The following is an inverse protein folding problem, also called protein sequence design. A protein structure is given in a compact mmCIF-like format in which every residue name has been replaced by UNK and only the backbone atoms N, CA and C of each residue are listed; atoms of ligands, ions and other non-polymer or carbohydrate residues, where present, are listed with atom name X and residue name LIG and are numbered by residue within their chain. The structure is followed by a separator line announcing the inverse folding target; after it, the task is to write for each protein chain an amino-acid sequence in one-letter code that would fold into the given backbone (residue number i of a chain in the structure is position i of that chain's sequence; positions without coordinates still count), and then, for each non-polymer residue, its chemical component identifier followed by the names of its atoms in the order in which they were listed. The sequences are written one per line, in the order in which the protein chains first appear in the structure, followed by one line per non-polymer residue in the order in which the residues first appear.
data_IF_162323154834
#
_entry.id   IF_162323154834
#
_cell.length_a   1.000
_cell.length_b   1.000
_cell.length_c   1.000
_cell.angle_alpha   90.00
_cell.angle_beta   90.00
_cell.angle_gamma   90.00
#
_symmetry.space_group_name_H-M   'P 1'
#
loop_
_entity.id
_entity.type
_entity.pdbx_description
1 polymer ?
#
# COMPACT_ATOMS: atom_id res chain seq x y z
N UNK A 1 -1.18 29.54 37.49
CA UNK A 1 -0.22 28.33 37.17
C UNK A 1 -0.37 26.75 38.00
N UNK A 2 -1.48 26.54 38.68
CA UNK A 2 -1.00 25.45 39.39
C UNK A 2 -2.07 24.24 38.40
N UNK A 3 -3.27 24.69 38.01
CA UNK A 3 -4.02 24.39 37.13
C UNK A 3 -3.45 24.12 35.42
N UNK A 4 -2.62 24.65 35.43
CA UNK A 4 -2.09 24.77 33.72
C UNK A 4 -0.75 23.17 33.66
N UNK A 5 -0.16 23.29 35.25
CA UNK A 5 0.59 22.12 35.31
C UNK A 5 -0.11 21.14 35.16
N UNK A 6 -1.27 21.11 36.24
CA UNK A 6 -2.23 19.66 36.20
C UNK A 6 -3.04 19.63 34.83
N UNK A 7 -3.21 20.03 33.95
CA UNK A 7 -4.01 19.86 32.64
C UNK A 7 -2.65 19.19 31.67
N UNK A 8 -1.48 19.83 32.14
CA UNK A 8 -0.12 19.43 31.05
C UNK A 8 0.21 17.77 31.68
N UNK A 9 0.23 17.39 33.09
CA UNK A 9 0.50 16.58 33.27
C UNK A 9 -0.61 15.40 33.01
N UNK A 10 -1.90 15.99 32.71
CA UNK A 10 -2.95 14.71 33.01
C UNK A 10 -2.59 14.42 31.44
N UNK A 11 -2.64 15.97 30.12
CA UNK A 11 -2.48 15.16 28.49
C UNK A 11 -1.10 14.73 28.66
N UNK A 12 -0.18 14.43 28.99
CA UNK A 12 0.98 13.51 29.05
C UNK A 12 0.41 12.16 29.25
N UNK A 13 -0.45 12.12 30.51
CA UNK A 13 -0.29 10.88 30.45
C UNK A 13 -1.77 10.46 29.74
N UNK A 14 -2.64 11.17 29.28
CA UNK A 14 -3.52 10.63 28.23
C UNK A 14 -2.49 10.12 27.08
N UNK A 15 -1.79 11.09 26.70
CA UNK A 15 -0.93 10.64 25.10
C UNK A 15 -0.11 9.63 25.64
N UNK A 16 0.48 9.29 26.46
CA UNK A 16 1.14 8.12 27.17
C UNK A 16 0.68 6.43 27.05
N UNK A 17 -0.46 6.62 27.43
CA UNK A 17 -1.94 5.79 27.64
C UNK A 17 -2.61 5.91 26.17
N UNK A 18 -2.60 6.56 25.27
CA UNK A 18 -2.49 6.52 23.90
C UNK A 18 -1.97 5.41 22.96
N UNK A 19 -0.61 6.36 23.13
CA UNK A 19 1.01 5.60 22.92
C UNK A 19 1.30 4.07 22.77
N UNK A 20 0.48 3.30 23.77
CA UNK A 20 0.57 2.30 24.23
C UNK A 20 -0.19 1.05 22.77
N UNK A 21 0.69 0.23 22.36
CA UNK A 21 0.72 -0.57 21.16
C UNK A 21 1.27 -1.89 21.49
N UNK A 22 1.07 -3.19 21.62
CA UNK A 22 1.96 -4.37 21.98
C UNK A 22 3.19 -4.05 20.78
N UNK A 23 3.99 -4.37 21.83
CA UNK A 23 5.40 -4.33 20.59
C UNK A 23 5.04 -5.88 19.64
N UNK A 24 4.80 -6.15 18.47
CA UNK A 24 4.98 -7.53 17.93
C UNK A 24 5.94 -8.16 17.85
N UNK A 25 5.64 -9.70 18.11
CA UNK A 25 7.12 -10.30 17.89
C UNK A 25 8.18 -10.65 16.78
N UNK A 26 7.18 -10.63 16.00
CA UNK A 26 7.97 -10.41 14.61
C UNK A 26 7.10 -9.70 13.43
N UNK A 27 7.62 -8.76 12.50
CA UNK A 27 7.10 -8.14 11.54
C UNK A 27 6.70 -9.21 10.39
N UNK A 28 6.01 -9.17 9.73
CA UNK A 28 5.27 -9.80 8.36
C UNK A 28 5.43 -8.32 7.30
N UNK A 29 6.56 -8.31 6.77
CA UNK A 29 6.70 -7.61 5.37
C UNK A 29 5.72 -8.43 4.43
N UNK A 30 5.42 -7.25 3.08
CA UNK A 30 5.03 -7.43 2.24
C UNK A 30 5.26 -6.34 0.94
N UNK A 31 5.19 -6.39 -0.48
CA UNK A 31 5.72 -5.73 -1.27
C UNK A 31 4.34 -5.36 -1.93
N UNK A 32 3.96 -3.99 -2.19
CA UNK A 32 3.17 -3.72 -3.55
C UNK A 32 4.06 -4.15 -5.06
N UNK A 33 3.03 -3.94 -6.27
CA UNK A 33 3.74 -4.83 -7.54
C UNK A 33 2.67 -4.15 -7.91
N UNK A 34 2.56 -3.26 -8.99
CA UNK A 34 2.71 -2.09 -10.12
C UNK A 34 3.36 -2.31 -11.52
N UNK A 35 2.36 -3.13 -12.55
CA UNK A 35 2.84 -3.40 -13.75
C UNK A 35 2.88 -2.01 -14.77
N UNK A 36 2.03 -0.86 -14.19
CA UNK A 36 2.91 0.57 -14.93
C UNK A 36 3.86 0.65 -14.54
N UNK A 37 4.03 1.04 -12.88
CA UNK A 37 5.50 1.15 -13.01
C UNK A 37 6.72 0.21 -13.53
N UNK A 38 6.66 -0.93 -13.14
CA UNK A 38 7.70 -1.61 -14.59
C UNK A 38 7.98 -1.23 -15.76
N UNK A 39 6.57 -1.04 -16.49
CA UNK A 39 6.68 -0.59 -18.23
C UNK A 39 7.57 0.64 -17.80
N UNK A 40 6.92 1.72 -17.25
CA UNK A 40 7.63 3.25 -16.83
C UNK A 40 9.23 3.32 -16.65
N UNK A 41 9.16 2.14 -15.81
CA UNK A 41 11.42 2.19 -15.67
C UNK A 41 11.89 1.62 -16.60
N UNK A 42 11.12 0.91 -17.92
CA UNK A 42 11.40 -0.01 -19.27
C UNK A 42 11.71 -1.40 -18.92
N UNK A 43 11.20 -1.86 -17.57
CA UNK A 43 11.00 -3.15 -17.00
C UNK A 43 10.18 -4.01 -18.25
N UNK A 44 10.65 -5.28 -18.40
CA UNK A 44 9.50 -6.42 -18.74
C UNK A 44 8.90 -6.61 -17.31
N UNK A 45 7.51 -6.46 -16.88
CA UNK A 45 6.44 -6.51 -15.77
C UNK A 45 6.74 -8.01 -15.27
N UNK A 46 6.76 -8.99 -15.95
CA UNK A 46 6.69 -9.64 -16.16
C UNK A 46 7.72 -10.99 -15.17
N UNK A 47 8.79 -10.32 -15.90
CA UNK A 47 9.84 -10.75 -15.32
C UNK A 47 10.23 -10.38 -13.74
N UNK A 48 10.06 -9.26 -13.67
CA UNK A 48 9.93 -8.22 -12.71
C UNK A 48 9.21 -8.97 -11.34
N UNK A 49 7.99 -9.27 -11.79
CA UNK A 49 7.06 -9.62 -11.10
C UNK A 49 7.39 -11.23 -10.24
N UNK A 50 7.93 -12.18 -11.21
CA UNK A 50 8.43 -13.61 -11.25
C UNK A 50 9.67 -12.74 -10.40
N UNK A 51 10.65 -11.94 -10.40
CA UNK A 51 11.58 -12.00 -9.77
C UNK A 51 11.37 -11.52 -8.26
N UNK A 52 10.15 -10.58 -7.74
CA UNK A 52 9.85 -10.19 -6.38
C UNK A 52 9.54 -11.29 -5.71
N UNK A 53 9.12 -12.28 -6.36
CA UNK A 53 8.25 -13.57 -5.57
C UNK A 53 9.45 -14.55 -5.80
N UNK A 54 10.15 -14.91 -6.49
CA UNK A 54 11.17 -16.03 -6.62
C UNK A 54 12.09 -15.84 -6.14
N UNK A 55 12.99 -14.57 -6.55
CA UNK A 55 14.25 -14.31 -6.01
C UNK A 55 14.28 -13.51 -4.55
N UNK A 56 13.56 -12.86 -4.85
CA UNK A 56 13.02 -11.65 -2.89
C UNK A 56 12.53 -12.67 -2.06
N UNK A 57 11.79 -13.42 -2.80
CA UNK A 57 10.78 -14.19 -1.82
C UNK A 57 9.95 -14.08 -1.30
N UNK A 58 9.16 -12.29 -1.64
CA UNK A 58 7.68 -12.05 -1.44
C UNK A 58 6.67 -12.96 -1.67
N UNK A 59 6.08 -12.90 -0.21
CA UNK A 59 4.77 -14.16 -0.03
C UNK A 59 3.37 -13.17 0.56
N UNK A 60 3.51 -12.19 0.52
CA UNK A 60 2.42 -11.13 1.24
C UNK A 60 2.28 -9.39 0.07
N UNK A 61 1.53 -9.60 -0.62
CA UNK A 61 1.51 -8.73 -2.05
C UNK A 61 0.36 -7.72 -1.93
N UNK A 62 0.35 -6.37 -2.17
CA UNK A 62 -0.60 -6.29 -2.51
C UNK A 62 -0.85 -5.29 -4.32
N UNK A 63 -1.70 -5.74 -5.20
CA UNK A 63 -1.88 -5.89 -6.13
C UNK A 63 -3.06 -4.71 -6.39
N UNK A 64 -2.82 -4.02 -7.74
CA UNK A 64 -4.14 -3.22 -7.85
C UNK A 64 -4.87 -3.31 -9.31
N UNK A 65 -5.76 -3.21 -9.24
CA UNK A 65 -6.74 -3.46 -10.33
C UNK A 65 -6.84 -2.07 -11.02
N UNK A 66 -6.01 -1.40 -11.92
CA UNK A 66 -5.56 -0.06 -12.09
C UNK A 66 -7.22 0.18 -13.51
N UNK A 67 -7.55 0.84 -13.42
CA UNK A 67 -9.04 1.10 -14.42
C UNK A 67 -8.95 1.17 -15.76
N UNK A 68 -7.70 1.74 -16.35
CA UNK A 68 -7.04 1.79 -17.61
C UNK A 68 -7.04 0.49 -17.91
N UNK A 69 -6.22 -0.48 -17.46
CA UNK A 69 -5.17 -1.70 -17.59
C UNK A 69 -7.17 -2.57 -17.73
N UNK A 70 -7.79 -2.77 -17.01
CA UNK A 70 -8.65 -3.65 -16.63
C UNK A 70 -9.85 -3.73 -17.63
N UNK A 71 -10.15 -2.41 -18.12
CA UNK A 71 -10.76 -1.63 -19.25
C UNK A 71 -10.62 -0.56 -19.91
N UNK A 72 -9.46 -1.21 -20.56
CA UNK A 72 -8.81 -0.07 -22.16
C UNK A 72 -9.92 0.59 -22.99
N UNK A 73 -10.98 -0.13 -22.93
CA UNK A 73 -11.85 0.33 -23.93
C UNK A 73 -13.48 0.24 -22.97
N UNK A 74 -14.25 0.98 -22.98
CA UNK A 74 -15.79 0.72 -22.66
C UNK A 74 -15.89 -0.08 -23.06
N UNK A 75 -16.59 -0.92 -21.93
CA UNK A 75 -17.33 -2.32 -22.08
C UNK A 75 -15.88 -3.53 -22.39
N UNK A 76 -14.66 -3.15 -23.00
CA UNK A 76 -13.92 -4.24 -23.13
C UNK A 76 -12.99 -4.52 -22.34
N UNK A 77 -12.76 -5.63 -21.38
CA UNK A 77 -12.27 -6.10 -20.34
C UNK A 77 -11.21 -6.86 -20.79
N UNK A 78 -9.69 -6.06 -19.86
CA UNK A 78 -8.66 -6.94 -20.37
C UNK A 78 -8.00 -7.37 -18.64
N UNK A 79 -7.76 -8.57 -18.65
CA UNK A 79 -7.10 -9.54 -16.95
C UNK A 79 -5.75 -10.17 -17.60
N UNK A 80 -5.55 -10.14 -18.87
CA UNK A 80 -4.00 -10.59 -18.68
C UNK A 80 -2.88 -10.78 -17.71
N UNK A 81 -2.96 -9.22 -17.79
CA UNK A 81 -1.71 -8.65 -16.32
C UNK A 81 -2.03 -9.77 -15.09
N UNK A 82 -2.97 -9.44 -14.23
CA UNK A 82 -3.87 -9.69 -13.30
C UNK A 82 -4.40 -11.45 -13.23
N UNK A 83 -4.90 -11.74 -14.25
CA UNK A 83 -4.93 -13.35 -14.52
C UNK A 83 -3.40 -13.86 -14.24
N UNK A 84 -2.19 -12.93 -14.62
CA UNK A 84 -0.80 -13.98 -14.41
C UNK A 84 -0.11 -13.71 -13.43
N UNK A 85 -0.45 -12.05 -12.44
CA UNK A 85 0.06 -12.13 -11.40
C UNK A 85 -0.59 -12.73 -10.26
N UNK A 86 -2.15 -13.18 -10.11
CA UNK A 86 -2.96 -13.89 -9.49
C UNK A 86 -2.79 -15.66 -9.12
N UNK A 87 -2.49 -15.77 -10.70
CA UNK A 87 -2.00 -17.40 -10.68
C UNK A 87 -0.64 -17.64 -10.32
N UNK A 88 0.77 -16.56 -10.17
CA UNK A 88 1.79 -16.66 -9.87
C UNK A 88 1.97 -16.90 -8.77
N UNK A 89 1.23 -15.94 -7.98
CA UNK A 89 0.74 -16.00 -6.62
C UNK A 89 0.56 -17.15 -6.12
N UNK A 90 -0.75 -17.56 -6.53
CA UNK A 90 -1.11 -18.80 -6.11
C UNK A 90 -0.08 -20.15 -6.59
N UNK A 91 0.33 -20.26 -7.13
CA UNK A 91 1.50 -21.01 -7.43
C UNK A 91 2.81 -20.88 -6.23
N UNK A 92 3.19 -20.02 -5.98
CA UNK A 92 3.83 -20.05 -4.83
C UNK A 92 3.64 -19.57 -3.10
N UNK A 93 2.26 -19.76 -2.63
CA UNK A 93 1.45 -19.60 -1.64
C UNK A 93 1.42 -18.26 -1.11
N UNK A 94 1.40 -16.91 -2.15
CA UNK A 94 1.38 -16.01 -1.70
C UNK A 94 0.30 -15.25 -1.27
N UNK A 95 0.26 -14.60 -0.38
CA UNK A 95 -1.42 -13.89 -0.18
C UNK A 95 -1.41 -12.10 -0.92
N UNK A 96 -2.75 -11.70 -1.18
CA UNK A 96 -3.20 -10.56 -2.02
C UNK A 96 -4.28 -9.80 -1.00
N UNK A 97 -3.56 -8.69 -1.24
CA UNK A 97 -4.53 -7.12 -1.16
C UNK A 97 -4.68 -7.22 -2.14
N UNK A 98 -6.00 -7.30 -2.83
CA UNK A 98 -6.01 -6.81 -3.89
C UNK A 98 -7.15 -5.22 -4.08
N UNK A 99 -6.36 -4.47 -4.91
CA UNK A 99 -7.12 -3.09 -4.80
C UNK A 99 -8.01 -2.71 -6.02
N UNK A 100 -9.25 -2.06 -5.36
CA UNK A 100 -9.98 -1.76 -6.31
C UNK A 100 -10.54 -0.32 -6.41
N UNK A 101 -11.02 0.40 -7.63
CA UNK A 101 -11.32 1.20 -7.72
C UNK A 101 -11.08 2.34 -8.85
N UNK A 102 -11.30 3.65 -8.73
CA UNK A 102 -10.86 4.71 -9.64
C UNK A 102 -9.09 5.13 -9.12
N UNK A 103 -9.23 5.62 -7.73
CA UNK A 103 -8.02 5.61 -6.86
C UNK A 103 -7.21 4.83 -6.39
N UNK A 104 -5.89 4.40 -7.06
CA UNK A 104 -5.20 3.35 -6.65
C UNK A 104 -3.83 3.32 -6.22
N UNK A 105 -2.74 2.62 -5.63
CA UNK A 105 -1.49 2.91 -5.81
C UNK A 105 -0.74 3.42 -6.96
N UNK A 106 0.14 4.01 -6.91
CA UNK A 106 0.99 4.91 -7.94
C UNK A 106 0.66 6.28 -8.42
N UNK A 107 1.40 7.13 -8.35
CA UNK A 107 1.17 8.58 -9.12
C UNK A 107 1.08 8.49 -10.45
N UNK A 108 0.21 9.26 -11.16
CA UNK A 108 -0.85 9.83 -10.26
C UNK A 108 -1.80 8.69 -9.89
N UNK A 109 -2.11 9.04 -9.22
CA UNK A 109 -3.14 7.78 -7.54
C UNK A 109 -4.70 7.76 -8.49
N UNK A 110 -5.27 8.58 -9.44
CA UNK A 110 -6.49 7.99 -10.22
C UNK A 110 -6.56 8.26 -11.76
N UNK A 111 -6.56 6.56 -11.69
CA UNK A 111 -6.44 5.81 -12.91
C UNK A 111 -7.81 5.81 -13.73
N UNK A 112 -8.03 6.82 -14.34
CA UNK A 112 -9.20 7.31 -15.14
C UNK A 112 -8.65 6.74 -16.76
N UNK A 113 -9.75 5.99 -17.66
CA UNK A 113 -9.63 5.14 -18.96
C UNK A 113 -9.96 6.51 -19.63
N UNK A 114 -9.01 6.48 -21.17
CA UNK A 114 -9.10 7.92 -22.10
C UNK A 114 -10.78 7.85 -22.20
N UNK A 115 -11.61 6.54 -22.42
CA UNK A 115 -13.16 6.72 -22.62
C UNK A 115 -13.90 7.56 -21.62
N UNK A 116 -13.18 7.55 -20.48
CA UNK A 116 -14.26 7.60 -19.65
C UNK A 116 -13.95 9.08 -18.81
N UNK A 117 -12.66 9.88 -19.13
CA UNK A 117 -12.35 11.42 -18.92
C UNK A 117 -13.51 12.12 -18.87
N UNK A 118 -14.28 11.76 -20.28
CA UNK A 118 -14.99 13.31 -20.83
C UNK A 118 -16.24 13.18 -20.18
N UNK A 119 -16.92 11.55 -19.38
CA UNK A 119 -18.31 11.63 -18.96
C UNK A 119 -18.19 12.52 -17.55
N UNK A 120 -19.86 12.32 -17.34
CA UNK A 120 -20.16 13.38 -16.52
C UNK A 120 -19.82 12.55 -14.88
N UNK A 121 -19.66 12.92 -14.43
CA UNK A 121 -19.48 12.57 -12.88
C UNK A 121 -20.40 11.40 -12.49
N UNK A 122 -21.42 11.20 -12.77
CA UNK A 122 -22.24 10.01 -12.37
C UNK A 122 -22.27 9.13 -13.74
N UNK A 123 -22.16 9.38 -14.35
CA UNK A 123 -22.10 8.27 -15.53
C UNK A 123 -20.36 7.65 -15.40
N UNK A 124 -19.85 8.73 -14.93
CA UNK A 124 -18.35 7.87 -14.43
C UNK A 124 -18.45 7.03 -13.17
N UNK A 125 -19.16 7.75 -11.98
CA UNK A 125 -19.24 6.78 -11.29
C UNK A 125 -19.89 5.01 -11.70
N UNK A 126 -21.03 5.58 -12.28
CA UNK A 126 -21.54 4.19 -12.49
C UNK A 126 -20.50 3.21 -13.38
N UNK A 127 -19.62 3.33 -14.09
CA UNK A 127 -18.94 3.29 -15.09
C UNK A 127 -17.55 2.62 -13.83
N UNK A 128 -17.39 2.88 -12.89
CA UNK A 128 -16.20 3.04 -11.87
C UNK A 128 -16.95 1.65 -11.11
N UNK A 129 -18.38 1.70 -10.59
CA UNK A 129 -19.02 0.46 -10.18
C UNK A 129 -18.86 -0.63 -10.91
N UNK A 130 -19.38 -0.58 -11.77
CA UNK A 130 -19.24 -1.53 -12.75
C UNK A 130 -17.94 -2.04 -13.68
N UNK A 131 -16.63 -1.53 -13.09
CA UNK A 131 -15.57 -2.08 -13.16
C UNK A 131 -15.25 -2.87 -11.90
N UNK A 132 -15.52 -2.32 -10.92
CA UNK A 132 -15.05 -3.01 -9.71
C UNK A 132 -16.09 -4.20 -9.46
N UNK A 133 -17.49 -4.27 -9.69
CA UNK A 133 -18.16 -5.41 -10.30
C UNK A 133 -17.67 -6.50 -11.22
N UNK A 134 -17.10 -6.25 -12.18
CA UNK A 134 -16.53 -7.50 -13.10
C UNK A 134 -14.68 -7.75 -12.29
N UNK A 135 -14.22 -7.04 -11.52
CA UNK A 135 -12.79 -7.07 -10.82
C UNK A 135 -13.33 -8.29 -9.71
N UNK A 136 -13.84 -7.80 -9.40
CA UNK A 136 -14.41 -9.06 -7.86
C UNK A 136 -14.97 -9.54 -7.96
N UNK A 137 -15.97 -9.77 -8.86
CA UNK A 137 -16.70 -11.52 -9.63
C UNK A 137 -16.18 -12.17 -10.21
N UNK A 138 -14.66 -11.48 -10.91
CA UNK A 138 -13.64 -12.42 -11.69
C UNK A 138 -13.04 -13.43 -10.56
N UNK A 139 -12.47 -12.36 -9.72
CA UNK A 139 -11.36 -12.97 -9.11
C UNK A 139 -11.87 -13.84 -7.12
N UNK A 140 -13.36 -13.54 -6.80
CA UNK A 140 -13.56 -13.72 -5.19
C UNK A 140 -13.31 -14.94 -5.32
N UNK A 141 -13.19 -16.17 -6.32
CA UNK A 141 -13.08 -17.85 -5.95
C UNK A 141 -11.71 -17.85 -5.55
N UNK A 142 -10.58 -16.75 -6.02
CA UNK A 142 -9.05 -16.77 -6.11
C UNK A 142 -8.89 -17.23 -4.64
N UNK A 143 -8.07 -18.12 -4.39
CA UNK A 143 -7.29 -18.39 -2.42
C UNK A 143 -6.41 -17.60 -2.44
N UNK A 144 -5.51 -16.97 -3.26
CA UNK A 144 -4.36 -15.68 -2.74
C UNK A 144 -4.78 -14.83 -2.59
N UNK A 145 -6.11 -14.15 -2.94
CA UNK A 145 -6.74 -13.02 -2.41
C UNK A 145 -7.34 -13.18 -1.23
N UNK A 146 -6.33 -12.53 0.33
CA UNK A 146 -7.01 -12.29 1.59
C UNK A 146 -7.70 -11.12 1.67
N UNK A 147 -7.59 -9.85 0.84
CA UNK A 147 -8.74 -8.97 1.72
C UNK A 147 -9.10 -7.92 0.26
N UNK A 148 -9.66 -7.25 0.32
CA UNK A 148 -10.21 -6.57 -1.13
C UNK A 148 -10.04 -4.90 -0.19
N UNK A 149 -9.36 -4.70 -0.79
CA UNK A 149 -8.72 -2.98 -0.80
C UNK A 149 -9.79 -2.02 -1.69
N UNK A 150 -10.38 -1.33 -1.18
CA UNK A 150 -11.48 -0.35 -2.08
C UNK A 150 -10.85 1.25 -1.63
N UNK A 151 -10.46 2.04 -2.82
CA UNK A 151 -10.18 2.51 -3.37
C UNK A 151 -8.55 3.03 -2.45
N UNK A 152 -7.38 4.06 -2.73
CA UNK A 152 -6.52 4.77 -2.02
C UNK A 152 -6.57 5.29 -1.63
N UNK A 153 -6.43 5.55 -0.21
CA UNK A 153 -6.22 6.98 0.75
C UNK A 153 -7.59 8.01 0.29
N UNK A 154 -8.64 7.57 0.23
CA UNK A 154 -9.50 8.30 -0.41
C UNK A 154 -9.95 9.80 0.07
N UNK A 155 -9.84 9.89 1.06
CA UNK A 155 -9.75 11.26 2.06
C UNK A 155 -7.77 11.91 2.08
N UNK A 156 -7.41 11.68 1.38
CA UNK A 156 -5.98 12.65 0.83
C UNK A 156 -6.52 13.78 0.00
N UNK A 157 -6.61 14.55 0.30
CA UNK A 157 -7.28 15.39 -0.46
C UNK A 157 -5.47 16.30 -1.41
N UNK A 158 -5.32 16.90 -0.06
CA UNK A 158 -3.67 18.04 -0.05
C UNK A 158 -3.00 18.03 -1.69
N UNK A 159 -2.71 16.34 -1.95
CA UNK A 159 -1.81 16.18 -3.05
C UNK A 159 -2.80 15.73 -4.32
N UNK A 160 -3.59 15.12 -4.25
CA UNK A 160 -4.63 14.41 -5.08
C UNK A 160 -5.45 14.95 -6.03
N UNK A 161 -6.18 16.92 -5.50
CA UNK A 161 -7.08 17.14 -5.69
C UNK A 161 -6.88 17.30 -7.15
N UNK A 162 -5.83 17.75 -7.56
CA UNK A 162 -5.69 18.02 -9.25
C UNK A 162 -6.35 16.81 -10.08
N UNK A 163 -5.53 15.26 -9.43
CA UNK A 163 -6.00 14.17 -10.34
C UNK A 163 -7.59 13.88 -9.98
N UNK A 164 -7.51 13.77 -8.92
CA UNK A 164 -8.64 12.86 -8.28
C UNK A 164 -10.04 14.05 -8.36
N UNK A 165 -10.48 14.97 -7.86
CA UNK A 165 -11.15 16.15 -7.43
C UNK A 165 -11.03 15.39 -5.92
N UNK A 166 -12.61 16.64 -5.31
CA UNK A 166 -13.33 15.61 -4.05
C UNK A 166 -13.18 14.26 -3.86
N UNK A 167 -13.61 14.25 -2.87
CA UNK A 167 -13.78 12.82 -2.40
C UNK A 167 -15.41 12.81 -1.95
N UNK A 168 -15.83 11.69 -3.12
CA UNK A 168 -17.30 11.49 -3.01
C UNK A 168 -17.50 10.16 -2.38
N UNK A 169 -17.71 10.91 -0.75
CA UNK A 169 -17.77 9.53 0.37
C UNK A 169 -19.28 8.45 -0.12
N UNK A 170 -20.26 9.07 -0.60
CA UNK A 170 -21.32 8.12 -0.79
C UNK A 170 -21.12 7.31 -2.14
N UNK A 171 -20.45 7.46 -3.00
CA UNK A 171 -19.83 6.27 -4.23
C UNK A 171 -18.84 5.53 -3.61
N UNK A 172 -17.70 5.98 -2.47
CA UNK A 172 -17.42 5.12 -1.60
C UNK A 172 -17.45 3.98 -1.26
N UNK A 173 -18.74 4.89 -0.32
CA UNK A 173 -19.98 3.43 0.48
C UNK A 173 -20.56 2.65 -0.48
N UNK A 174 -20.85 3.02 -1.88
CA UNK A 174 -21.36 1.84 -2.61
C UNK A 174 -20.16 0.66 -3.20
N UNK A 175 -19.01 1.54 -3.38
CA UNK A 175 -17.97 0.21 -3.59
C UNK A 175 -17.88 -0.43 -2.69
N UNK A 176 -17.98 -0.02 -1.29
CA UNK A 176 -17.68 -1.08 -0.55
C UNK A 176 -18.79 -2.10 -0.12
N UNK A 177 -20.07 -1.38 -0.71
CA UNK A 177 -21.14 -2.45 -0.47
C UNK A 177 -21.53 -3.11 -1.61
N UNK A 178 -20.55 -2.66 -2.29
CA UNK A 178 -20.66 -3.93 -4.20
C UNK A 178 -19.68 -5.00 -3.41
N UNK A 179 -18.56 -4.90 -3.19
CA UNK A 179 -17.35 -5.62 -3.02
C UNK A 179 -18.26 -6.49 -1.69
N UNK A 180 -18.72 -6.34 -0.56
CA UNK A 180 -19.40 -7.03 0.28
C UNK A 180 -20.21 -7.66 0.19
N UNK A 181 -20.80 -7.76 -1.04
CA UNK A 181 -22.23 -8.26 -1.24
C UNK A 181 -21.65 -9.29 -2.69
N UNK A 182 -20.60 -8.95 -3.52
CA UNK A 182 -20.12 -10.17 -4.17
C UNK A 182 -19.13 -11.21 -3.65
N UNK A 183 -18.50 -10.66 -2.36
CA UNK A 183 -17.87 -11.27 -1.99
C UNK A 183 -17.79 -11.05 -0.44
N UNK A 184 -18.80 -11.73 0.39
CA UNK A 184 -18.96 -11.47 2.14
C UNK A 184 -17.94 -12.24 2.63
N UNK A 185 -17.10 -12.61 2.53
CA UNK A 185 -16.14 -13.97 3.14
C UNK A 185 -14.81 -13.50 3.30
N UNK A 186 -14.49 -12.02 2.80
CA UNK A 186 -13.24 -11.31 3.26
C UNK A 186 -13.24 -9.91 3.36
N UNK A 187 -12.74 -9.73 4.17
CA UNK A 187 -12.68 -8.32 4.92
C UNK A 187 -12.00 -7.03 3.63
N UNK A 188 -12.96 -5.86 3.61
CA UNK A 188 -12.65 -4.93 3.10
C UNK A 188 -11.99 -3.52 3.53
N UNK A 189 -10.64 -3.56 3.15
CA UNK A 189 -9.46 -2.56 3.36
C UNK A 189 -9.88 -1.40 3.20
N UNK A 190 -9.95 -0.31 4.10
CA UNK A 190 -9.36 1.16 3.48
C UNK A 190 -8.58 1.84 4.59
N UNK A 191 -8.03 2.96 3.13
CA UNK A 191 -6.13 3.12 3.61
C UNK A 191 -6.80 4.61 3.87
N UNK A 192 -5.70 5.18 5.04
CA UNK A 192 -5.56 6.72 5.09
C UNK A 192 -4.13 7.12 5.25
N UNK A 193 -3.64 8.43 5.16
CA UNK A 193 -2.55 8.74 5.21
C UNK A 193 -2.23 8.95 6.55
N UNK A 194 -1.01 8.60 6.92
CA UNK A 194 -0.67 7.98 8.21
C UNK A 194 -0.09 10.26 8.75
N UNK A 195 0.63 10.44 7.78
CA UNK A 195 1.13 12.25 8.07
C UNK A 195 0.32 12.94 7.68
N UNK A 196 -0.84 12.93 7.42
CA UNK A 196 -1.65 13.98 7.16
C UNK A 196 -3.14 13.30 7.37
N UNK A 197 -3.44 12.42 6.99
CA UNK A 197 -4.85 12.18 7.63
C UNK A 197 -5.39 12.01 8.70
N UNK A 198 -6.58 12.01 9.00
CA UNK A 198 -7.33 12.04 10.87
C UNK A 198 -7.40 10.22 10.99
N UNK A 199 -7.83 9.77 9.65
CA UNK A 199 -8.45 8.29 9.52
C UNK A 199 -9.98 8.21 9.55
N UNK A 200 -10.57 9.31 10.59
CA UNK A 200 -11.92 8.75 10.99
C UNK A 200 -12.79 8.53 9.52
N UNK A 201 -12.76 8.86 8.46
CA UNK A 201 -13.60 8.58 7.10
C UNK A 201 -12.86 7.19 6.71
N UNK A 202 -11.88 6.69 6.93
CA UNK A 202 -11.35 5.24 6.25
C UNK A 202 -11.71 4.09 7.51
N UNK A 203 -10.82 4.18 8.49
CA UNK A 203 -11.58 3.95 9.76
C UNK A 203 -12.70 3.37 9.55
N UNK A 204 -13.82 4.51 10.11
CA UNK A 204 -15.42 3.93 10.04
C UNK A 204 -16.13 3.19 8.90
N UNK A 205 -15.65 2.79 7.98
CA UNK A 205 -16.19 2.50 6.64
C UNK A 205 -15.45 0.99 6.42
N UNK A 206 -14.11 0.74 6.81
CA UNK A 206 -13.24 -0.55 6.40
C UNK A 206 -13.73 -1.47 7.21
N UNK A 207 -13.58 -3.01 6.90
CA UNK A 207 -13.44 -3.56 8.28
C UNK A 207 -12.23 -4.01 8.57
N UNK A 208 -11.01 -3.57 7.57
CA UNK A 208 -9.72 -3.23 8.24
C UNK A 208 -9.24 -1.64 7.97
N UNK A 209 -8.30 -1.63 8.40
CA UNK A 209 -7.66 -0.03 8.27
C UNK A 209 -6.40 -0.49 7.58
N UNK A 210 -5.99 0.77 7.07
CA UNK A 210 -4.77 0.92 6.15
C UNK A 210 -3.91 2.17 6.75
N UNK A 211 -2.90 2.30 6.58
CA UNK A 211 -2.58 3.99 6.80
C UNK A 211 -0.76 3.83 6.17
N UNK A 212 -0.48 4.83 4.86
CA UNK A 212 1.16 5.17 4.63
C UNK A 212 1.96 5.39 5.95
N UNK A 213 3.30 5.56 5.21
CA UNK A 213 4.23 6.32 6.79
C UNK A 213 5.44 6.73 5.87
N UNK A 214 5.28 8.29 5.49
CA UNK A 214 6.51 8.54 4.70
C UNK A 214 7.56 9.23 5.68
N UNK A 215 8.59 8.56 5.62
CA UNK A 215 9.96 9.62 6.62
C UNK A 215 10.49 10.32 5.86
N UNK A 216 10.53 10.20 4.83
CA UNK A 216 11.45 11.47 4.21
C UNK A 216 10.60 11.84 3.08
N UNK A 217 10.67 13.33 2.60
CA UNK A 217 9.88 14.06 2.35
C UNK A 217 10.87 15.18 1.18
N UNK A 218 10.21 15.58 0.02
CA UNK A 218 11.09 16.21 -0.81
C UNK A 218 9.86 17.59 -1.33
N UNK A 219 10.51 18.78 -1.28
CA UNK A 219 9.61 19.95 -2.06
C UNK A 219 10.44 21.33 -2.39
N UNK A 220 10.32 21.88 -3.99
CA UNK A 220 10.85 22.30 -4.22
C UNK A 220 11.12 23.65 -3.45
N UNK A 221 10.74 23.91 -2.64
CA UNK A 221 10.60 24.83 -1.17
C UNK A 221 11.88 24.86 -0.64
N UNK A 222 11.64 23.59 0.27
CA UNK A 222 12.15 23.30 1.49
C UNK A 222 13.53 22.37 1.36
N UNK A 223 13.88 21.92 0.05
CA UNK A 223 14.64 20.67 -0.43
C UNK A 223 14.41 19.66 0.49
N UNK A 224 15.33 18.64 0.49
CA UNK A 224 14.98 17.20 1.95
C UNK A 224 14.92 17.64 2.95
N UNK A 225 13.80 16.73 3.83
CA UNK A 225 13.70 16.44 5.15
C UNK A 225 13.15 15.37 5.49
N UNK A 226 14.00 14.75 6.47
CA UNK A 226 12.84 14.07 7.44
C UNK A 226 11.66 14.64 8.12
N UNK A 227 10.52 13.67 8.66
CA UNK A 227 9.73 13.88 9.00
C UNK A 227 9.93 14.31 10.37
N UNK A 228 9.14 15.18 11.35
CA UNK A 228 8.90 15.38 12.87
C UNK A 228 8.29 14.42 13.03
N UNK A 229 7.26 13.91 12.55
CA UNK A 229 6.23 13.13 13.23
C UNK A 229 6.84 12.00 13.63
N UNK A 230 6.87 11.89 15.25
CA UNK A 230 7.30 10.53 15.88
C UNK A 230 6.54 9.06 15.67
N UNK A 231 7.02 8.06 15.95
CA UNK A 231 6.41 6.50 15.10
C UNK A 231 5.07 6.68 16.45
N UNK A 232 5.01 6.90 17.56
CA UNK A 232 4.22 6.42 18.58
C UNK A 232 2.99 7.47 18.24
N UNK A 233 3.08 8.38 17.51
CA UNK A 233 1.74 9.42 17.17
C UNK A 233 0.69 8.00 15.94
N UNK A 234 1.27 7.23 15.24
CA UNK A 234 0.59 5.97 14.58
C UNK A 234 -0.19 5.37 15.63
N UNK A 235 0.29 5.00 16.70
CA UNK A 235 -0.21 4.05 17.64
C UNK A 235 -1.11 4.88 18.57
N UNK A 236 -1.28 6.25 18.80
CA UNK A 236 -2.09 7.14 19.68
C UNK A 236 -3.38 7.91 18.37
N UNK A 237 -2.98 7.40 17.57
CA UNK A 237 -3.81 7.44 16.38
C UNK A 237 -5.18 6.39 16.09
N UNK A 238 -3.93 5.37 16.03
CA UNK A 238 -5.19 3.81 15.90
C UNK A 238 -5.63 3.48 17.37
N UNK A 239 -5.19 3.72 18.30
CA UNK A 239 -6.20 3.81 19.54
C UNK A 239 -7.05 4.43 19.58
N UNK A 240 -6.89 5.64 19.46
CA UNK A 240 -7.99 6.68 19.51
C UNK A 240 -9.61 6.13 18.80
N UNK A 241 -9.24 5.86 17.35
CA UNK A 241 -9.65 5.07 16.71
C UNK A 241 -10.42 4.15 16.59
N UNK A 242 -9.86 3.23 17.54
CA UNK A 242 -10.44 1.81 17.78
C UNK A 242 -10.97 2.04 19.13
N UNK A 243 -11.12 3.42 20.11
CA UNK A 243 -11.80 3.67 20.92
C UNK A 243 -13.34 4.24 20.74
N UNK A 244 -13.55 4.97 19.50
CA UNK A 244 -14.04 5.24 18.71
C UNK A 244 -15.17 4.50 17.76
N UNK A 245 -14.96 3.69 17.14
CA UNK A 245 -15.22 2.60 16.25
C UNK A 245 -15.46 1.18 16.34
N UNK A 246 -14.63 1.17 17.52
CA UNK A 246 -14.16 -0.23 17.81
C UNK A 246 -13.02 -1.03 17.18
N UNK A 247 -12.10 -2.06 17.52
CA UNK A 247 -10.91 -2.35 17.16
C UNK A 247 -11.20 -3.16 15.88
N UNK A 248 -9.81 -2.63 14.87
CA UNK A 248 -10.11 -3.27 13.36
C UNK A 248 -8.58 -3.95 13.68
N UNK A 249 -8.50 -4.34 12.68
CA UNK A 249 -6.92 -4.96 12.21
C UNK A 249 -6.62 -3.32 11.30
N UNK A 250 -5.14 -3.69 11.52
CA UNK A 250 -4.22 -2.40 11.10
C UNK A 250 -3.30 -2.53 10.66
N UNK A 251 -3.30 -2.23 9.19
CA UNK A 251 -2.05 -2.29 8.46
C UNK A 251 -0.97 -0.90 8.08
N UNK A 252 0.05 -1.14 8.49
CA UNK A 252 0.79 -0.21 7.30
C UNK A 252 1.29 -0.75 6.28
N UNK A 253 0.15 -0.61 5.08
CA UNK A 253 -0.11 -0.69 3.62
C UNK A 253 0.71 -0.22 2.82
N UNK A 254 1.12 1.26 2.86
CA UNK A 254 2.56 1.70 2.54
C UNK A 254 3.90 2.46 3.26
N UNK A 255 4.94 1.79 2.99
CA UNK A 255 6.32 2.49 2.97
C UNK A 255 7.31 2.34 1.87
N UNK A 256 7.13 3.41 1.83
CA UNK A 256 8.20 4.25 0.74
C UNK A 256 9.41 3.87 0.67
N UNK A 257 10.18 2.84 -0.35
CA UNK A 257 11.35 2.41 -0.54
C UNK A 257 11.92 2.79 -1.70
N UNK A 258 11.75 3.81 -2.46
CA UNK A 258 12.23 4.27 -3.85
C UNK A 258 11.91 5.85 -4.17
N UNK A 259 13.08 6.22 -4.49
CA UNK A 259 13.19 7.71 -4.76
C UNK A 259 11.56 8.74 -5.27
N UNK A 260 11.12 9.07 -4.37
CA UNK A 260 10.42 11.01 -4.79
C UNK A 260 10.98 11.55 -5.38
N UNK A 261 10.56 11.91 -7.10
CA UNK A 261 11.11 12.75 -8.20
C UNK A 261 10.39 13.42 -8.94
N UNK A 262 10.45 14.50 -9.42
CA UNK A 262 10.07 15.49 -10.11
C UNK A 262 9.34 14.69 -11.81
N UNK A 263 10.29 14.09 -12.40
CA UNK A 263 10.60 14.08 -13.68
C UNK A 263 10.65 12.01 -13.29
N UNK A 264 10.06 11.49 -14.62
CA UNK A 264 10.04 9.83 -14.21
C UNK A 264 11.69 9.71 -13.92
N UNK A 265 11.79 8.21 -12.86
CA UNK A 265 12.72 8.00 -12.42
C UNK A 265 14.61 7.22 -13.59
N UNK A 266 13.46 7.37 -14.79
CA UNK A 266 14.60 6.68 -16.09
C UNK A 266 14.99 8.14 -16.48
N UNK A 267 14.36 8.98 -16.69
CA UNK A 267 15.16 10.06 -17.05
C UNK A 267 16.14 10.98 -15.80
N UNK A 268 16.04 10.22 -14.86
CA UNK A 268 16.88 11.04 -13.88
C UNK A 268 18.22 10.30 -13.69
N UNK A 269 19.32 11.17 -13.39
CA UNK A 269 20.63 10.75 -12.70
C UNK A 269 20.91 9.76 -11.66
N UNK A 270 21.56 8.63 -11.60
CA UNK A 270 21.27 7.56 -10.54
C UNK A 270 21.86 8.42 -9.03
N UNK A 271 22.78 8.86 -9.15
CA UNK A 271 23.39 10.00 -8.00
C UNK A 271 22.28 10.72 -7.87
N UNK A 272 21.41 11.50 -8.34
CA UNK A 272 19.86 12.42 -7.97
C UNK A 272 19.16 11.37 -7.27
N UNK A 273 18.86 10.00 -7.96
CA UNK A 273 17.94 9.06 -7.89
C UNK A 273 18.30 8.43 -6.23
N UNK A 274 19.89 8.33 -5.80
CA UNK A 274 20.32 7.91 -4.40
C UNK A 274 20.50 8.81 -3.43
N UNK A 275 20.22 10.12 -3.76
CA UNK A 275 20.35 11.52 -3.10
C UNK A 275 18.74 11.43 -2.53
N UNK A 276 17.82 11.12 -2.95
CA UNK A 276 16.32 11.14 -2.48
C UNK A 276 16.18 9.68 -1.70
N UNK A 277 16.67 8.35 -2.50
CA UNK A 277 16.42 7.45 -1.60
C UNK A 277 17.37 6.34 -1.56
N UNK A 278 18.37 6.15 -0.97
CA UNK A 278 19.95 5.29 -0.74
C UNK A 278 19.71 4.10 0.24
N UNK A 279 20.24 2.93 0.54
CA UNK A 279 20.25 1.90 1.85
C UNK A 279 20.27 2.39 3.02
N UNK A 280 20.79 3.77 3.28
CA UNK A 280 20.69 4.42 4.29
C UNK A 280 19.47 4.69 4.74
N UNK A 281 19.03 5.32 3.90
CA UNK A 281 17.24 5.98 4.45
C UNK A 281 16.28 4.36 4.20
N UNK A 282 17.35 3.83 3.64
CA UNK A 282 15.78 2.45 3.79
C UNK A 282 16.02 1.54 5.11
N UNK A 283 16.67 1.89 5.56
CA UNK A 283 17.09 1.28 7.17
C UNK A 283 16.69 1.77 8.12
N UNK A 284 16.96 3.27 7.81
CA UNK A 284 15.99 4.51 8.86
C UNK A 284 14.36 4.32 8.41
N UNK A 285 14.25 4.05 7.42
CA UNK A 285 12.80 3.61 7.35
C UNK A 285 12.24 2.59 7.91
N UNK A 286 12.51 1.57 7.84
CA UNK A 286 12.72 -0.11 8.52
C UNK A 286 12.82 0.58 10.14
N UNK A 287 13.61 1.23 10.53
CA UNK A 287 14.00 1.32 11.76
C UNK A 287 12.54 2.15 12.65
N UNK A 288 12.30 2.85 11.49
CA UNK A 288 10.81 4.33 12.07
C UNK A 288 9.70 3.54 12.14
N UNK A 289 9.68 2.14 11.35
CA UNK A 289 8.36 1.62 10.92
C UNK A 289 8.00 0.39 11.89
N UNK A 290 9.17 0.35 12.11
CA UNK A 290 9.09 -1.12 13.53
C UNK A 290 8.60 -0.30 14.77
N UNK A 291 9.19 0.93 15.13
CA UNK A 291 8.57 1.69 16.05
C UNK A 291 7.28 2.40 16.62
N UNK A 292 6.14 2.09 15.05
CA UNK A 292 4.54 2.35 14.99
C UNK A 292 4.27 1.21 15.51
N UNK A 293 4.86 -0.11 15.42
CA UNK A 293 4.13 -1.61 16.00
C UNK A 293 2.84 -2.33 15.08
N UNK A 294 3.01 -1.73 14.08
CA UNK A 294 2.25 -2.79 13.12
C UNK A 294 3.00 -3.85 12.72
N UNK A 295 2.28 -5.17 12.71
CA UNK A 295 2.30 -6.46 12.65
C UNK A 295 2.71 -6.49 11.24
N UNK A 296 1.92 -6.16 10.18
CA UNK A 296 2.00 -6.42 8.96
C UNK A 296 2.61 -4.96 8.24
N UNK A 297 3.75 -4.93 7.67
CA UNK A 297 3.96 -3.83 6.96
C UNK A 297 4.34 -4.23 5.43
N UNK A 298 4.03 -3.33 5.09
CA UNK A 298 3.96 -3.21 2.85
C UNK A 298 4.89 -2.20 2.61
N UNK A 299 5.62 -2.78 1.83
CA UNK A 299 6.73 -1.55 1.14
C UNK A 299 6.17 -1.52 -0.10
N UNK A 300 6.84 -0.42 -1.06
CA UNK A 300 6.75 -0.14 -2.29
C UNK A 300 7.94 0.32 -2.71
N UNK A 301 8.75 -0.18 -4.40
CA UNK A 301 9.25 0.43 -5.02
C UNK A 301 10.58 -0.72 -5.01
N UNK A 302 10.13 -2.13 -5.10
CA UNK A 302 11.39 -3.15 -5.76
C UNK A 302 11.36 -3.53 -6.64
N UNK A 303 10.56 -2.57 -8.06
CA UNK A 303 10.38 -2.56 -9.53
C UNK A 303 11.65 -1.87 -9.64
N UNK A 304 12.25 -1.02 -8.79
CA UNK A 304 13.19 0.11 -9.16
C UNK A 304 14.10 -0.43 -8.37
N UNK A 305 14.42 -1.25 -7.16
CA UNK A 305 15.46 -1.96 -7.36
C UNK A 305 15.85 -3.00 -7.85
N UNK A 306 15.07 -3.79 -8.42
CA UNK A 306 15.24 -3.95 -9.83
C UNK A 306 15.60 -3.61 -10.72
N UNK A 307 15.44 -2.57 -11.08
CA UNK A 307 16.08 -1.40 -12.39
C UNK A 307 17.41 -1.19 -11.81
N UNK A 308 17.36 -0.73 -10.79
CA UNK A 308 18.99 -0.35 -10.60
C UNK A 308 19.63 -2.04 -10.09
N UNK A 309 19.16 -2.90 -9.87
CA UNK A 309 20.04 -3.87 -9.63
C UNK A 309 20.75 -4.36 -11.58
N UNK A 310 19.60 -3.89 -12.35
CA UNK A 310 19.72 -4.20 -14.20
C UNK A 310 20.93 -3.22 -14.44
N UNK A 311 21.36 -2.30 -13.64
CA UNK A 311 22.15 -1.09 -13.83
C UNK A 311 23.25 -1.33 -13.19
N UNK A 312 24.26 -2.25 -12.58
CA UNK A 312 24.51 -2.98 -11.34
C UNK A 312 24.70 -2.15 -10.24
N UNK A 313 23.53 -1.89 -9.89
CA UNK A 313 23.49 -1.08 -8.28
C UNK A 313 22.36 -2.42 -7.75
N UNK A 314 23.13 -3.49 -7.00
CA UNK A 314 22.36 -4.85 -6.09
C UNK A 314 22.34 -4.29 -4.70
N UNK A 315 22.23 -2.85 -3.96
CA UNK A 315 22.37 -3.00 -2.89
C UNK A 315 20.89 -3.21 -2.23
N UNK A 316 20.21 -2.81 -2.88
CA UNK A 316 18.74 -2.43 -2.60
C UNK A 316 17.87 -3.31 -2.22
N UNK A 317 18.11 -4.18 -3.57
CA UNK A 317 17.85 -5.66 -3.70
C UNK A 317 17.77 -6.84 -2.85
N UNK A 318 19.57 -6.65 -2.64
CA UNK A 318 20.02 -7.55 -2.32
C UNK A 318 19.50 -7.29 -0.38
N UNK A 319 19.32 -6.22 -0.19
CA UNK A 319 18.61 -5.79 1.39
C UNK A 319 17.38 -6.20 0.87
N UNK A 320 16.87 -6.40 0.03
CA UNK A 320 15.53 -7.09 -0.04
C UNK A 320 15.25 -8.33 0.69
N UNK A 321 16.17 -9.32 0.08
CA UNK A 321 16.33 -10.83 0.11
C UNK A 321 16.33 -10.81 1.63
N UNK A 322 17.09 -9.99 2.39
CA UNK A 322 17.32 -10.20 3.74
C UNK A 322 15.93 -9.89 4.41
N UNK A 323 15.36 -9.06 3.77
CA UNK A 323 13.99 -8.71 4.20
C UNK A 323 12.59 -9.55 4.22
N UNK A 324 12.70 -10.36 3.39
CA UNK A 324 12.01 -11.31 3.06
C UNK A 324 12.57 -12.66 2.84
N UNK A 325 13.24 -13.42 4.07
CA UNK A 325 13.79 -14.70 3.70
C UNK A 325 13.06 -15.51 3.29
N UNK A 326 13.29 -16.17 2.37
CA UNK A 326 12.52 -17.27 1.48
C UNK A 326 12.25 -18.32 2.77
N UNK A 327 10.73 -18.71 2.54
CA UNK A 327 10.25 -19.60 3.44
C UNK A 327 10.86 -20.96 4.12
N UNK A 328 11.44 -21.27 5.20
CA UNK A 328 12.24 -22.49 5.81
C UNK A 328 11.84 -23.52 5.02
N UNK A 329 12.34 -23.93 3.96
CA UNK A 329 11.66 -25.58 3.76
C UNK A 329 11.95 -25.95 4.75
N UNK A 330 10.65 -26.74 5.28
CA UNK A 330 10.12 -27.72 6.47
C UNK A 330 11.19 -29.04 5.82
N UNK A 331 12.76 -28.94 5.90
CA UNK A 331 13.47 -30.33 5.97
C UNK A 331 13.67 -30.51 7.12
N UNK A 332 13.57 -32.18 7.55
CA UNK A 332 13.91 -32.73 8.31
C UNK A 332 13.11 -32.73 9.46
N UNK A 333 12.33 -33.36 9.64
CA UNK A 333 11.70 -34.66 10.46
C UNK A 333 12.26 -36.04 9.70
N UNK A 334 13.41 -35.99 10.23
CA UNK A 334 13.82 -37.32 9.68
C UNK A 334 13.54 -38.80 11.20
N UNK A 335 12.54 -39.17 10.56
CA UNK A 335 11.76 -40.13 11.90
C UNK A 335 13.09 -41.59 11.59
N UNK A 336 14.24 -41.38 12.90
CA UNK A 336 14.41 -42.58 12.98
C UNK A 336 13.48 -43.44 13.80
N UNK A 337 13.66 -44.44 12.75
CA UNK A 337 12.92 -45.61 13.28
C UNK A 337 14.04 -45.91 14.35
N UNK A 338 13.91 -46.38 15.92
CA UNK A 338 14.07 -47.27 16.59
C UNK A 338 13.30 -47.16 17.69
#
# INVERSE_FOLDING_TARGET
MQWLLVSVVLLGLLLLWLAQKPVPQSITYGMSFNTLYARELGLDWKQTYDAILDDLGVRHLRLAAHWPMVEPAQNVYNFTELDYQLKRANDVDAEVIMAVGRRLPRWPECHVPDWAQTMSEEDRAAAQLKMVEQVVSRYKNNPAIKVWQVENEPFLEVFAYEYCGATNADLLEKEIALVKSIDPTRPVLVTDSGNLGTWYGAYSRGDMFGTSVYVYFWNPELGQFRTWLPPWVYRAKDKLMALRYGHKDSVLIELSAEPWLLEPVVDVPVETQFSRMNLQKFEDILTYAEKTRYDRQYLWGAEWWYWLMQHGHAEMWNRGKALFPAAATSTDVSFYEQ
#
